data_IF_188260085212
#
_entry.id   IF_188260085212
#
_cell.length_a   1.000
_cell.length_b   1.000
_cell.length_c   1.000
_cell.angle_alpha   90.00
_cell.angle_beta   90.00
_cell.angle_gamma   90.00
#
_symmetry.space_group_name_H-M   'P 1'
#
loop_
_entity.id
_entity.type
_entity.pdbx_description
1 polymer ?
#
# COMPACT_ATOMS: atom_id res chain seq x y z
N UNK A 1 -6.51 -27.64 22.64
CA UNK A 1 -7.36 -26.96 23.12
C UNK A 1 -6.92 -25.44 23.38
N UNK A 2 -8.10 -24.94 22.65
CA UNK A 2 -8.50 -23.37 21.94
C UNK A 2 -9.09 -23.17 20.57
N UNK A 3 -10.28 -23.65 20.54
CA UNK A 3 -11.04 -22.10 20.72
C UNK A 3 -11.36 -21.32 19.09
N UNK A 4 -12.84 -21.92 18.74
CA UNK A 4 -14.31 -22.07 18.58
C UNK A 4 -14.80 -22.52 17.33
N UNK A 5 -15.91 -22.82 17.69
CA UNK A 5 -16.97 -22.76 16.08
C UNK A 5 -17.60 -21.40 16.53
N UNK A 6 -17.76 -20.88 15.47
CA UNK A 6 -19.12 -20.34 14.93
C UNK A 6 -19.07 -19.51 13.34
N UNK A 7 -19.85 -20.11 12.59
CA UNK A 7 -20.22 -19.36 11.15
C UNK A 7 -19.26 -17.91 10.69
N UNK A 8 -18.80 -19.06 9.63
CA UNK A 8 -18.09 -18.03 8.54
C UNK A 8 -17.10 -18.62 7.60
N UNK A 9 -17.62 -19.04 6.60
CA UNK A 9 -16.45 -19.54 5.51
C UNK A 9 -14.94 -18.10 5.61
N UNK A 10 -13.85 -18.84 6.13
CA UNK A 10 -13.12 -18.12 5.79
C UNK A 10 -12.59 -18.22 4.39
N UNK A 11 -12.35 -17.04 3.59
CA UNK A 11 -12.33 -16.98 2.42
C UNK A 11 -10.08 -16.81 2.65
N UNK A 12 -9.70 -17.49 2.02
CA UNK A 12 -8.21 -17.21 2.15
C UNK A 12 -7.65 -16.93 0.43
N UNK A 13 -7.30 -15.66 0.16
CA UNK A 13 -6.76 -15.33 -1.07
C UNK A 13 -5.26 -15.20 -1.12
N UNK A 14 -5.05 -16.04 -2.29
CA UNK A 14 -3.50 -16.02 -3.23
C UNK A 14 -2.91 -14.63 -3.60
N UNK A 15 -2.53 -13.95 -3.01
CA UNK A 15 -1.60 -12.79 -4.00
C UNK A 15 -0.31 -13.56 -4.45
N UNK A 16 -0.32 -13.12 -6.30
CA UNK A 16 0.24 -13.67 -6.78
C UNK A 16 1.62 -13.71 -7.13
N UNK A 17 1.70 -11.93 -6.15
CA UNK A 17 3.49 -11.52 -5.90
C UNK A 17 3.50 -10.78 -5.12
N UNK A 18 5.16 -11.02 -4.78
CA UNK A 18 5.60 -10.47 -3.30
C UNK A 18 5.91 -9.11 -3.63
N UNK A 19 5.54 -8.51 -4.05
CA UNK A 19 5.56 -7.01 -4.37
C UNK A 19 7.15 -6.50 -4.73
N UNK A 20 7.93 -6.94 -4.03
CA UNK A 20 9.67 -6.80 -4.67
C UNK A 20 10.72 -8.02 -4.01
N UNK A 21 10.32 -9.74 -4.50
CA UNK A 21 11.51 -10.51 -5.16
C UNK A 21 12.40 -10.89 -3.85
N UNK A 22 11.75 -10.58 -2.55
CA UNK A 22 11.93 -10.57 -0.94
C UNK A 22 11.19 -11.69 -0.27
N UNK A 23 10.43 -12.28 -1.05
CA UNK A 23 9.47 -13.12 -0.60
C UNK A 23 8.44 -12.53 0.40
N UNK A 24 8.37 -11.06 0.23
CA UNK A 24 7.36 -10.64 1.32
C UNK A 24 5.78 -10.31 0.33
N UNK A 25 4.60 -10.91 0.66
CA UNK A 25 3.85 -10.24 -0.33
C UNK A 25 3.18 -8.85 0.55
N UNK A 26 3.00 -7.90 0.14
CA UNK A 26 2.45 -6.47 0.58
C UNK A 26 1.04 -6.08 -0.42
N UNK A 27 0.65 -6.43 0.67
CA UNK A 27 -1.22 -6.08 0.64
C UNK A 27 -1.89 -5.43 1.61
N UNK A 28 -2.36 -4.58 1.46
CA UNK A 28 -2.83 -3.82 2.45
C UNK A 28 -4.83 -3.42 1.84
N UNK A 29 -5.47 -3.88 3.31
CA UNK A 29 -6.91 -3.70 2.91
C UNK A 29 -6.76 -2.30 2.50
N UNK A 30 -7.78 -1.80 1.30
CA UNK A 30 -8.02 -0.80 0.76
C UNK A 30 -9.68 -0.70 1.81
N UNK A 31 -10.44 -1.61 1.33
CA UNK A 31 -12.23 -1.12 1.86
C UNK A 31 -12.78 -2.60 2.23
N UNK A 32 -14.10 -2.56 3.13
CA UNK A 32 -14.23 -4.39 2.82
C UNK A 32 -14.43 -4.69 2.17
N UNK A 33 -14.44 -4.24 0.91
CA UNK A 33 -14.50 -5.10 -0.58
C UNK A 33 -13.06 -5.30 -1.64
N UNK A 34 -12.29 -4.49 -0.88
CA UNK A 34 -11.25 -3.87 -1.82
C UNK A 34 -9.70 -4.46 -1.16
N UNK A 35 -8.48 -4.78 -1.53
CA UNK A 35 -7.31 -4.48 -1.12
C UNK A 35 -6.45 -3.96 -2.52
N UNK A 36 -5.30 -3.24 -1.89
CA UNK A 36 -4.52 -2.78 -2.66
C UNK A 36 -2.92 -3.57 -1.91
N UNK A 37 -2.43 -4.03 -3.32
CA UNK A 37 -1.15 -4.91 -3.33
C UNK A 37 -0.60 -4.12 -4.77
N UNK A 38 0.92 -4.49 -4.45
CA UNK A 38 2.11 -4.29 -5.73
C UNK A 38 1.68 -5.04 -6.81
N UNK A 39 1.87 -4.92 -8.27
CA UNK A 39 2.49 -5.66 -9.04
C UNK A 39 3.69 -5.80 -9.85
N UNK A 40 3.30 -6.65 -11.02
CA UNK A 40 5.45 -7.22 -11.34
C UNK A 40 5.17 -6.11 -11.82
N UNK A 41 4.94 -4.73 -12.34
CA UNK A 41 5.91 -3.61 -12.87
C UNK A 41 5.64 -2.61 -12.14
N UNK A 42 5.77 -3.21 -10.63
CA UNK A 42 5.55 -1.93 -9.67
C UNK A 42 4.13 -0.90 -9.74
N UNK A 43 3.54 -1.33 -10.19
CA UNK A 43 2.32 -0.10 -10.18
C UNK A 43 1.41 -0.59 -8.85
N UNK A 44 0.53 -0.24 -8.81
CA UNK A 44 -0.50 -0.81 -6.90
C UNK A 44 -1.84 -1.16 -8.33
N UNK A 45 -2.24 -1.72 -7.68
CA UNK A 45 -3.74 -2.47 -8.51
C UNK A 45 -4.34 -2.72 -7.02
N UNK A 46 -5.51 -1.68 -7.64
CA UNK A 46 -6.81 -2.55 -5.97
C UNK A 46 -7.54 -3.53 -6.87
N UNK A 47 -7.87 -4.38 -6.07
CA UNK A 47 -8.40 -5.99 -6.69
C UNK A 47 -10.52 -5.99 -5.54
N UNK A 48 -11.19 -6.78 -6.14
CA UNK A 48 -11.86 -6.49 -5.39
C UNK A 48 -12.15 -8.14 -5.23
N UNK A 49 -12.34 -8.07 -3.61
CA UNK A 49 -11.95 -9.61 -2.71
C UNK A 49 -12.76 -10.49 -3.47
N UNK A 50 -14.29 -9.92 -3.30
CA UNK A 50 -15.22 -11.08 -3.77
C UNK A 50 -15.38 -11.41 -5.47
N UNK A 51 -14.76 -10.64 -6.51
CA UNK A 51 -14.56 -11.28 -7.92
C UNK A 51 -13.25 -11.75 -8.13
N UNK A 52 -12.40 -11.28 -7.76
CA UNK A 52 -10.74 -11.15 -7.62
C UNK A 52 -10.47 -10.47 -9.01
N UNK A 53 -11.64 -9.79 -9.66
CA UNK A 53 -11.37 -9.01 -10.79
C UNK A 53 -10.55 -7.57 -10.31
N UNK A 54 -8.98 -7.02 -11.38
CA UNK A 54 -8.84 -6.10 -10.96
C UNK A 54 -9.27 -4.92 -11.18
N UNK A 55 -10.02 -3.63 -10.09
CA UNK A 55 -10.91 -2.47 -10.55
C UNK A 55 -10.11 -1.48 -11.52
N UNK A 56 -8.89 -1.23 -10.59
CA UNK A 56 -8.14 -0.10 -11.43
C UNK A 56 -6.72 -0.28 -10.56
N UNK A 57 -5.39 0.00 -11.88
CA UNK A 57 -4.36 -0.01 -11.31
C UNK A 57 -3.54 1.34 -11.42
N UNK A 58 -3.24 1.78 -10.78
CA UNK A 58 -2.65 3.20 -10.30
C UNK A 58 -1.39 2.98 -10.74
N UNK A 59 -0.72 3.93 -11.37
CA UNK A 59 0.32 3.64 -12.89
C UNK A 59 0.93 5.43 -12.79
N UNK A 60 2.39 5.17 -12.57
CA UNK A 60 3.29 6.14 -12.53
C UNK A 60 4.15 6.24 -14.02
N UNK A 61 4.02 6.82 -15.01
CA UNK A 61 4.35 6.39 -16.81
C UNK A 61 5.85 7.01 -16.28
N UNK A 62 5.82 7.87 -15.42
CA UNK A 62 7.44 8.26 -15.50
C UNK A 62 8.42 8.45 -13.76
N UNK A 63 7.85 6.97 -13.18
CA UNK A 63 8.54 6.32 -11.88
C UNK A 63 9.99 6.55 -12.70
N UNK A 64 11.27 6.91 -11.89
CA UNK A 64 12.38 6.71 -11.86
C UNK A 64 13.02 5.58 -10.87
N UNK A 65 12.29 5.73 -9.99
CA UNK A 65 12.84 5.07 -8.70
C UNK A 65 11.73 4.11 -8.15
N UNK A 66 12.22 3.06 -7.10
CA UNK A 66 11.19 2.24 -6.53
C UNK A 66 11.71 1.87 -4.79
N UNK A 67 10.92 2.35 -3.51
CA UNK A 67 11.50 1.67 -2.62
C UNK A 67 11.53 0.45 -2.25
N UNK A 68 12.87 -0.01 -1.65
CA UNK A 68 12.92 -1.46 -1.58
C UNK A 68 12.01 -2.22 -0.25
N UNK A 69 11.22 -1.22 0.57
CA UNK A 69 10.36 -1.47 1.55
C UNK A 69 9.30 -1.11 1.19
N UNK A 70 8.70 -0.42 -0.26
CA UNK A 70 7.49 0.05 -0.13
C UNK A 70 6.10 -0.51 -0.10
N UNK A 71 5.32 0.18 0.87
CA UNK A 71 3.68 -0.41 1.31
C UNK A 71 3.03 0.05 1.08
N UNK A 72 2.34 -0.16 0.30
CA UNK A 72 1.18 0.52 -0.17
C UNK A 72 0.11 0.24 0.86
N UNK A 73 -0.44 1.92 0.81
CA UNK A 73 -1.86 2.39 2.06
C UNK A 73 -2.79 3.23 1.37
N UNK A 74 -3.98 2.64 2.23
CA UNK A 74 -4.84 3.95 1.35
C UNK A 74 -5.24 4.41 2.70
N UNK A 75 -5.89 5.69 2.36
CA UNK A 75 -6.21 6.87 3.89
C UNK A 75 -7.61 5.97 4.17
N UNK A 76 -8.04 6.82 5.30
CA UNK A 76 -9.12 6.23 6.45
C UNK A 76 -10.39 6.17 5.29
N UNK A 77 -11.01 7.40 4.34
CA UNK A 77 -11.74 7.37 3.49
C UNK A 77 -11.50 6.50 2.44
N UNK A 78 -10.52 5.96 2.01
CA UNK A 78 -10.52 5.18 1.14
C UNK A 78 -10.56 6.01 -0.34
N UNK A 79 -10.13 6.92 -0.31
CA UNK A 79 -9.88 8.22 -1.98
C UNK A 79 -8.79 7.78 -2.25
N UNK A 80 -7.69 8.27 -1.75
CA UNK A 80 -6.23 8.29 -1.87
C UNK A 80 -5.54 7.05 -1.52
N UNK A 81 -4.56 6.61 -2.24
CA UNK A 81 -3.77 5.54 -2.00
C UNK A 81 -2.09 6.28 -1.79
N UNK A 82 -1.24 5.98 -1.13
CA UNK A 82 -0.06 6.23 -1.17
C UNK A 82 0.91 4.88 -1.40
N UNK A 83 1.95 5.12 -2.27
CA UNK A 83 2.98 4.36 -2.46
C UNK A 83 4.08 4.40 -3.13
N UNK A 84 4.94 4.04 -2.35
CA UNK A 84 6.58 4.57 -3.31
C UNK A 84 6.32 5.86 -3.20
N UNK A 85 6.25 6.60 -2.54
CA UNK A 85 6.03 8.53 -2.44
C UNK A 85 5.49 9.26 -3.17
N UNK A 86 4.22 8.61 -4.22
CA UNK A 86 3.33 8.79 -5.24
C UNK A 86 1.90 8.58 -4.52
N UNK A 87 1.36 9.71 -4.65
CA UNK A 87 0.12 9.84 -4.19
C UNK A 87 -1.03 9.65 -5.45
N UNK A 88 -1.94 9.02 -5.21
CA UNK A 88 -2.62 8.44 -5.93
C UNK A 88 -4.34 8.68 -5.69
N UNK A 89 -5.80 9.42 -6.54
CA UNK A 89 -6.61 8.80 -6.41
C UNK A 89 -7.18 7.43 -6.65
N UNK A 90 -7.65 6.89 -5.51
CA UNK A 90 -8.16 5.81 -5.77
C UNK A 90 -9.71 5.20 -6.81
N UNK A 91 -10.25 6.02 -7.01
CA UNK A 91 -11.35 6.14 -7.22
C UNK A 91 -10.94 6.25 -9.08
N UNK A 92 -10.34 7.55 -9.03
CA UNK A 92 -10.13 7.73 -10.80
C UNK A 92 -8.77 6.78 -11.65
N UNK A 93 -7.85 6.10 -10.51
CA UNK A 93 -6.25 6.06 -10.58
C UNK A 93 -5.68 7.25 -11.24
N UNK A 94 -5.65 8.25 -10.71
CA UNK A 94 -4.99 9.50 -11.36
C UNK A 94 -3.69 9.21 -10.23
N UNK A 95 -2.91 9.62 -11.02
CA UNK A 95 -1.51 10.33 -10.22
C UNK A 95 -1.33 11.75 -9.51
N UNK A 96 -2.05 11.59 -8.08
CA UNK A 96 -1.87 13.44 -7.80
C UNK A 96 -0.70 14.23 -7.46
N UNK A 97 -0.26 13.30 -7.21
CA UNK A 97 1.81 14.03 -6.60
C UNK A 97 2.95 13.23 -6.25
N UNK A 98 4.17 13.40 -6.44
CA UNK A 98 5.20 12.36 -6.37
C UNK A 98 6.12 13.36 -5.28
N UNK A 99 5.96 12.48 -4.10
CA UNK A 99 6.87 13.13 -3.08
C UNK A 99 8.36 13.53 -3.29
N UNK A 100 9.07 14.03 -3.09
CA UNK A 100 10.73 14.04 -3.42
C UNK A 100 10.90 13.15 -2.53
N UNK A 101 12.18 12.32 -3.40
CA UNK A 101 12.96 11.27 -2.65
C UNK A 101 13.89 11.87 -1.66
N UNK A 102 14.30 11.74 -0.63
CA UNK A 102 15.32 12.59 0.65
C UNK A 102 16.11 10.98 0.59
N UNK A 103 17.25 11.20 0.51
CA UNK A 103 18.13 9.76 0.90
C UNK A 103 17.94 8.84 2.37
N UNK A 104 17.48 8.08 2.14
CA UNK A 104 17.26 6.81 2.81
C UNK A 104 16.14 6.73 3.42
N UNK A 105 14.61 6.47 2.88
CA UNK A 105 13.24 6.81 3.29
C UNK A 105 12.94 5.43 3.15
N UNK A 106 11.35 4.97 3.85
CA UNK A 106 10.54 4.21 3.86
C UNK A 106 9.38 5.07 2.83
N UNK A 107 8.40 4.52 2.55
CA UNK A 107 7.27 4.94 1.18
C UNK A 107 6.61 6.02 2.08
N UNK A 108 6.58 6.30 3.00
CA UNK A 108 6.00 6.86 3.97
C UNK A 108 4.14 6.33 4.66
N UNK A 109 3.42 7.27 5.46
CA UNK A 109 2.11 7.15 5.92
C UNK A 109 1.17 8.11 5.46
N UNK A 110 0.02 7.54 5.96
CA UNK A 110 -0.74 8.53 6.22
C UNK A 110 -0.92 8.67 7.76
N UNK A 111 -0.97 10.52 8.19
CA UNK A 111 -0.94 10.89 9.39
C UNK A 111 -2.34 10.57 9.96
N UNK A 112 -2.55 10.22 11.65
CA UNK A 112 -3.99 10.12 11.93
C UNK A 112 -5.13 10.98 12.02
N UNK A 113 -4.19 12.22 11.51
CA UNK A 113 -5.41 13.43 11.04
C UNK A 113 -6.06 12.78 9.53
N UNK A 114 -5.37 12.28 8.96
CA UNK A 114 -5.22 11.96 7.40
C UNK A 114 -5.25 13.04 5.99
N UNK A 115 -5.28 14.11 6.87
CA UNK A 115 -4.78 15.55 5.94
C UNK A 115 -2.97 15.90 6.17
N UNK A 116 -2.27 14.86 6.52
CA UNK A 116 -0.62 14.94 6.25
C UNK A 116 -0.09 13.60 5.82
N UNK A 117 0.36 13.62 5.05
CA UNK A 117 1.62 12.24 4.62
C UNK A 117 2.20 12.98 5.58
N UNK A 118 3.29 11.89 6.78
CA UNK A 118 3.93 11.28 7.13
C UNK A 118 5.26 10.71 5.79
N UNK A 119 5.76 11.70 5.73
CA UNK A 119 7.11 11.67 5.16
C UNK A 119 8.69 11.78 5.29
N UNK A 120 9.38 10.83 5.52
CA UNK A 120 10.84 10.96 6.19
C UNK A 120 11.57 10.26 6.78
N UNK A 121 12.77 10.70 7.21
CA UNK A 121 13.78 9.40 7.93
C UNK A 121 13.76 9.26 9.29
N UNK A 122 13.51 7.36 9.45
CA UNK A 122 13.01 7.65 10.78
C UNK A 122 14.38 7.74 11.38
N UNK A 123 14.45 9.41 12.61
CA UNK A 123 15.63 9.31 12.82
C UNK A 123 15.63 8.55 14.36
N UNK A 124 16.58 7.46 13.91
CA UNK A 124 17.05 6.53 15.61
C UNK A 124 17.62 7.63 16.48
N UNK A 125 16.70 8.08 17.73
CA UNK A 125 17.54 9.07 18.77
C UNK A 125 18.32 8.04 19.17
N UNK A 126 19.00 8.32 19.02
CA UNK A 126 20.73 7.42 19.97
C UNK A 126 20.83 8.81 21.21
N UNK A 127 19.88 7.95 22.03
CA UNK A 127 19.93 9.25 23.33
C UNK A 127 19.61 7.54 24.29
N UNK A 128 20.43 6.59 24.60
CA UNK A 128 21.00 6.25 25.90
C UNK A 128 21.80 5.61 26.35
N UNK A 129 23.16 6.58 26.40
CA UNK A 129 24.47 6.86 27.26
C UNK A 129 25.35 7.50 26.66
#
# INVERSE_FOLDING_TARGET
MCCGKSSGQKKCFLWPYDGVNDGKIRINPHDNKNIIGINTNFDVDIIDIETRAKKIELKNPNRKYYFARNYPQSNSDETLVLSNGELYCSGSGQLIHVFDRLEYMQSGIFSVSENEVIYGQERLFNNFQ
#
